data_IF_424327810944
#
_entry.id   IF_424327810944
#
_cell.length_a   1.000
_cell.length_b   1.000
_cell.length_c   1.000
_cell.angle_alpha   90.00
_cell.angle_beta   90.00
_cell.angle_gamma   90.00
#
_symmetry.space_group_name_H-M   'P 1'
#
loop_
_entity.id
_entity.type
_entity.pdbx_description
1 polymer ?
#
# COMPACT_ATOMS: atom_id res chain seq x y z
N UNK A 1 1.32 24.11 6.48
CA UNK A 1 1.19 23.35 6.33
C UNK A 1 1.76 22.45 5.40
N UNK A 2 2.70 21.41 5.60
CA UNK A 2 3.64 20.28 5.45
C UNK A 2 3.15 19.65 4.55
N UNK A 3 2.46 18.75 3.61
CA UNK A 3 1.89 18.19 2.97
C UNK A 3 2.64 16.74 2.61
N UNK A 4 1.61 15.76 3.36
CA UNK A 4 2.10 13.72 2.87
C UNK A 4 2.12 13.58 1.83
N UNK A 5 3.28 13.38 1.28
CA UNK A 5 3.57 12.81 0.34
C UNK A 5 4.69 12.09 0.05
N UNK A 6 4.65 10.85 -0.94
CA UNK A 6 5.90 9.80 -0.28
C UNK A 6 5.41 8.16 -0.26
N UNK A 7 5.75 7.37 0.09
CA UNK A 7 6.13 6.24 0.17
C UNK A 7 5.69 4.95 1.53
N UNK A 8 4.42 4.87 1.03
CA UNK A 8 3.78 3.45 2.76
C UNK A 8 4.60 2.04 2.30
N UNK A 9 5.53 2.05 3.81
CA UNK A 9 5.62 0.67 3.34
C UNK A 9 4.50 -0.31 4.08
N UNK A 10 3.33 -0.92 3.63
CA UNK A 10 2.05 -0.93 4.21
C UNK A 10 1.92 -2.65 3.35
N UNK A 11 2.56 -2.85 2.21
CA UNK A 11 2.18 -4.34 1.87
C UNK A 11 2.64 -5.61 2.59
N UNK A 12 1.61 -6.50 2.19
CA UNK A 12 2.26 -8.12 2.82
C UNK A 12 3.47 -9.15 1.67
N UNK A 13 3.89 -9.77 2.49
CA UNK A 13 5.04 -11.03 2.00
C UNK A 13 6.13 -10.08 1.84
N UNK A 14 6.77 -9.01 2.38
CA UNK A 14 8.09 -8.02 2.29
C UNK A 14 8.53 -7.69 3.77
N UNK A 15 9.22 -7.72 4.27
CA UNK A 15 9.89 -6.87 5.48
C UNK A 15 11.30 -6.32 4.44
N UNK A 16 11.41 -5.25 4.04
CA UNK A 16 12.52 -4.27 3.62
C UNK A 16 13.34 -4.65 4.65
N UNK A 17 14.74 -4.79 4.23
CA UNK A 17 16.25 -4.42 4.89
C UNK A 17 16.28 -2.68 5.10
N UNK A 18 17.06 -2.77 6.12
CA UNK A 18 17.38 -1.28 6.21
C UNK A 18 18.08 -0.73 5.28
N UNK A 19 19.01 -0.60 4.34
CA UNK A 19 19.55 -0.89 3.07
C UNK A 19 18.65 -0.10 1.98
N UNK A 20 17.44 -1.00 2.21
CA UNK A 20 16.56 -0.67 1.09
C UNK A 20 15.86 0.55 1.44
N UNK A 21 15.47 0.39 2.66
CA UNK A 21 14.62 1.82 3.37
C UNK A 21 15.77 3.02 3.29
N UNK A 22 16.64 2.94 2.98
CA UNK A 22 17.67 3.74 2.90
C UNK A 22 17.44 4.63 1.63
N UNK A 23 18.20 3.13 0.67
CA UNK A 23 17.61 3.81 -0.69
C UNK A 23 15.94 4.53 -1.16
N UNK A 24 15.40 4.03 -0.59
CA UNK A 24 13.85 4.52 -0.55
C UNK A 24 13.84 6.07 -0.61
N UNK A 25 14.70 6.35 0.48
CA UNK A 25 14.78 8.07 1.41
C UNK A 25 16.08 8.25 0.44
N UNK A 26 16.79 7.82 -0.48
CA UNK A 26 17.04 8.82 -1.40
C UNK A 26 16.48 8.65 -2.44
N UNK A 27 15.61 8.09 -2.90
CA UNK A 27 14.73 8.40 -4.07
C UNK A 27 13.54 9.10 -3.91
N UNK A 28 13.25 8.97 -2.67
CA UNK A 28 12.52 10.32 -2.56
C UNK A 28 12.74 11.68 -2.08
N UNK A 29 13.87 11.56 -1.90
CA UNK A 29 14.32 12.93 -1.91
C UNK A 29 14.88 13.55 -3.24
N UNK A 30 15.35 12.44 -4.00
CA UNK A 30 15.35 12.88 -5.90
C UNK A 30 14.38 13.13 -6.18
N UNK A 31 13.15 12.71 -5.98
CA UNK A 31 11.38 13.24 -6.40
C UNK A 31 10.87 14.42 -5.91
N UNK A 32 11.47 14.91 -4.69
CA UNK A 32 11.05 15.87 -4.04
C UNK A 32 9.60 15.63 -3.08
N UNK A 33 9.42 14.48 -2.54
CA UNK A 33 8.69 13.65 -1.60
C UNK A 33 8.97 13.90 0.00
N UNK A 34 8.39 13.91 1.04
CA UNK A 34 8.25 14.68 2.24
C UNK A 34 8.22 13.11 3.36
N UNK A 35 7.42 12.14 2.94
CA UNK A 35 7.38 11.45 3.87
C UNK A 35 7.63 9.54 3.57
N UNK A 36 7.99 9.26 4.51
CA UNK A 36 7.67 7.61 4.79
C UNK A 36 7.19 7.16 5.71
N UNK A 37 6.30 6.33 5.53
CA UNK A 37 5.45 5.52 6.38
C UNK A 37 6.07 4.06 6.59
N UNK A 38 6.71 3.37 7.87
CA UNK A 38 6.77 2.60 8.27
C UNK A 38 5.93 2.04 8.46
N UNK A 39 5.23 1.14 8.10
CA UNK A 39 4.00 -0.33 8.70
C UNK A 39 4.04 -1.44 8.13
N UNK A 40 5.01 -1.60 8.34
CA UNK A 40 5.21 -3.62 7.34
C UNK A 40 4.58 -4.49 7.78
N UNK A 41 3.36 -4.79 7.26
CA UNK A 41 2.40 -6.20 7.78
C UNK A 41 3.67 -7.05 7.95
N UNK A 42 4.36 -7.40 7.51
CA UNK A 42 5.34 -8.30 8.23
C UNK A 42 6.28 -8.22 9.24
N UNK A 43 6.37 -6.84 9.88
CA UNK A 43 6.79 -7.03 11.01
C UNK A 43 6.40 -7.07 11.99
N UNK A 44 6.10 -8.45 13.17
CA UNK A 44 5.71 -9.27 13.79
C UNK A 44 5.38 -7.99 14.69
N UNK A 45 6.62 -7.62 15.31
CA UNK A 45 6.32 -6.34 16.68
C UNK A 45 5.88 -4.81 15.94
N UNK A 46 5.32 -4.94 14.92
CA UNK A 46 4.26 -3.75 14.30
C UNK A 46 2.84 -4.13 14.76
N UNK A 47 2.46 -5.58 14.06
CA UNK A 47 1.07 -5.81 14.55
C UNK A 47 0.85 -7.29 15.48
N UNK A 48 1.51 -8.38 15.01
CA UNK A 48 1.10 -9.63 15.68
C UNK A 48 1.37 -9.28 17.49
N UNK A 49 3.12 -8.83 17.64
CA UNK A 49 3.27 -8.67 18.53
C UNK A 49 3.13 -7.15 18.93
N UNK A 50 2.40 -6.51 18.61
CA UNK A 50 2.39 -4.97 19.04
C UNK A 50 2.00 -4.85 20.16
N UNK A 51 2.16 -5.50 21.41
CA UNK A 51 2.52 -4.89 22.68
C UNK A 51 3.66 -5.19 23.16
N UNK A 52 4.59 -6.14 22.96
CA UNK A 52 5.73 -5.78 22.76
C UNK A 52 6.95 -4.86 22.46
N UNK A 53 7.92 -4.52 22.82
CA UNK A 53 9.00 -3.60 22.27
C UNK A 53 10.36 -4.33 21.33
N UNK A 54 10.15 -3.74 20.89
CA UNK A 54 11.18 -3.64 19.99
C UNK A 54 12.48 -3.50 20.68
N UNK A 55 13.40 -4.92 20.72
CA UNK A 55 15.22 -4.82 20.84
C UNK A 55 15.99 -3.89 20.69
N UNK A 56 17.11 -3.73 21.23
CA UNK A 56 18.69 -2.76 21.37
C UNK A 56 18.87 -2.69 20.21
N UNK A 57 18.77 -3.68 18.73
CA UNK A 57 19.16 -3.88 17.43
C UNK A 57 18.17 -3.23 16.75
N UNK A 58 17.15 -3.50 16.57
CA UNK A 58 16.29 -2.74 15.66
C UNK A 58 16.22 -1.43 16.00
N UNK A 59 15.93 -0.90 17.30
CA UNK A 59 15.54 0.70 17.37
C UNK A 59 17.06 1.16 17.37
N UNK A 60 18.53 0.76 17.32
CA UNK A 60 19.62 1.51 17.14
C UNK A 60 19.62 1.84 15.22
N UNK A 61 19.00 0.61 14.47
CA UNK A 61 18.90 0.87 12.90
C UNK A 61 17.91 1.89 12.68
N UNK A 62 16.91 1.47 12.88
CA UNK A 62 15.68 2.98 13.22
C UNK A 62 15.90 4.10 13.48
N UNK A 63 16.73 4.34 14.37
CA UNK A 63 17.66 5.38 14.68
C UNK A 63 18.30 5.87 13.84
N UNK A 64 18.95 5.28 13.64
CA UNK A 64 19.83 5.32 12.12
C UNK A 64 19.08 5.86 11.07
N UNK A 65 18.16 5.00 10.37
CA UNK A 65 17.59 5.41 9.49
C UNK A 65 16.38 6.92 9.70
N UNK A 66 16.19 7.15 10.74
CA UNK A 66 15.27 8.42 11.02
C UNK A 66 16.43 9.89 11.31
N UNK A 67 17.42 9.27 11.67
CA UNK A 67 18.25 10.43 11.39
C UNK A 67 18.77 10.77 10.07
N UNK A 68 18.94 9.86 9.00
CA UNK A 68 18.93 9.42 7.59
C UNK A 68 17.80 10.57 6.57
N UNK A 69 16.80 10.51 7.17
CA UNK A 69 15.59 10.66 6.79
C UNK A 69 15.58 12.76 7.28
N UNK A 70 15.93 13.10 8.67
CA UNK A 70 16.09 14.21 8.79
C UNK A 70 16.94 14.94 7.93
N UNK A 71 18.46 14.32 7.55
CA UNK A 71 19.09 15.20 6.79
C UNK A 71 18.65 15.64 4.97
N UNK A 72 17.52 14.45 4.85
CA UNK A 72 16.96 14.73 3.36
C UNK A 72 15.78 15.38 3.45
N UNK A 73 14.93 15.95 4.61
CA UNK A 73 13.85 16.91 5.14
C UNK A 73 12.77 15.59 4.64
N UNK A 74 12.83 14.87 5.47
CA UNK A 74 12.05 13.22 4.95
C UNK A 74 11.20 13.09 6.16
N UNK A 75 9.99 13.27 6.60
CA UNK A 75 9.20 12.78 7.74
C UNK A 75 9.08 11.61 8.04
N UNK A 76 9.09 10.93 8.86
CA UNK A 76 8.92 9.08 9.95
C UNK A 76 7.52 9.20 9.81
N UNK A 77 6.45 8.44 9.43
CA UNK A 77 5.90 8.28 10.40
C UNK A 77 6.05 6.81 11.13
N UNK A 78 5.47 6.33 11.95
CA UNK A 78 6.02 5.34 12.67
C UNK A 78 4.75 4.51 13.15
N UNK A 79 4.08 3.57 12.14
CA UNK A 79 2.94 2.66 12.58
C UNK A 79 3.10 1.78 13.30
N UNK A 80 1.81 1.56 14.53
CA UNK A 80 1.65 0.98 15.25
C UNK A 80 -0.17 -0.01 14.81
N UNK A 81 0.06 -0.72 14.91
CA UNK A 81 -1.08 -1.72 13.98
C UNK A 81 -1.82 -2.75 15.29
N UNK A 82 -2.74 -2.12 16.31
CA UNK A 82 -2.80 -3.24 17.33
C UNK A 82 -4.42 -3.36 17.08
N UNK A 83 -5.04 -3.29 15.46
CA UNK A 83 -6.30 -3.34 15.74
C UNK A 83 -6.88 -5.32 15.29
N UNK A 84 -5.86 -5.81 15.52
CA UNK A 84 -5.97 -7.62 15.86
C UNK A 84 -6.76 -7.48 16.93
N UNK A 85 -6.30 -7.22 18.32
CA UNK A 85 -6.70 -7.94 19.31
C UNK A 85 -6.65 -6.47 20.54
N UNK A 86 -6.91 -5.49 20.15
CA UNK A 86 -6.80 -4.29 21.00
C UNK A 86 -8.08 -4.43 22.14
N UNK A 87 -8.00 -3.92 23.20
CA UNK A 87 -8.95 -4.11 24.31
C UNK A 87 -9.44 -2.92 24.34
N UNK A 88 -10.77 -2.65 24.11
CA UNK A 88 -11.32 -0.89 24.42
C UNK A 88 -11.79 -1.19 25.67
N UNK A 89 -12.29 -2.06 26.59
CA UNK A 89 -12.20 -1.66 28.06
C UNK A 89 -11.12 -1.14 28.34
N UNK A 90 -10.03 -1.56 28.36
CA UNK A 90 -8.97 -0.58 28.49
C UNK A 90 -8.84 0.94 28.91
N UNK A 91 -10.02 1.31 27.84
CA UNK A 91 -10.09 2.93 28.03
C UNK A 91 -10.76 2.97 29.23
N UNK A 92 -11.73 1.94 29.67
CA UNK A 92 -12.83 2.94 30.50
C UNK A 92 -11.80 3.06 32.00
N UNK A 93 -10.74 2.11 32.12
CA UNK A 93 -9.96 2.73 32.98
C UNK A 93 -8.98 2.82 32.91
N UNK A 94 -9.25 4.58 33.12
CA UNK A 94 -8.00 5.75 32.63
C UNK A 94 -6.55 5.71 32.73
N UNK A 95 -6.43 4.81 34.09
CA UNK A 95 -4.78 4.37 34.74
C UNK A 95 -4.53 2.98 35.19
N UNK A 96 -4.96 2.15 34.30
CA UNK A 96 -4.84 0.51 34.78
C UNK A 96 -3.21 0.63 34.44
N UNK A 97 -2.61 0.28 35.13
CA UNK A 97 -0.89 -0.06 35.14
C UNK A 97 -0.97 -1.55 34.49
N UNK A 98 -0.40 -1.30 32.87
CA UNK A 98 -0.44 -2.87 31.93
C UNK A 98 -2.16 -2.38 30.84
N UNK A 99 -2.81 -2.50 31.16
CA UNK A 99 -3.68 -2.09 29.75
C UNK A 99 -3.44 -2.02 28.55
N UNK A 100 -3.75 -2.01 27.49
CA UNK A 100 -3.89 -2.15 26.26
C UNK A 100 -3.59 -0.54 25.94
N UNK A 101 -4.11 0.26 26.31
CA UNK A 101 -4.04 1.90 26.20
C UNK A 101 -2.59 2.09 26.77
N UNK A 102 -1.82 2.13 27.89
CA UNK A 102 -0.45 2.14 28.53
C UNK A 102 0.58 1.93 27.40
N UNK A 103 0.66 0.01 27.44
CA UNK A 103 1.61 -0.21 26.43
C UNK A 103 1.83 -0.17 25.35
N UNK A 104 0.45 0.75 24.63
CA UNK A 104 0.58 2.04 23.60
C UNK A 104 0.71 2.75 23.40
N UNK A 105 0.90 3.12 24.24
CA UNK A 105 1.52 4.85 25.02
C UNK A 105 2.82 4.83 25.11
N UNK A 106 3.37 3.70 25.41
CA UNK A 106 4.77 3.23 25.62
C UNK A 106 5.41 3.24 24.44
N UNK A 107 4.78 2.74 23.56
CA UNK A 107 5.11 2.09 22.41
C UNK A 107 5.46 3.41 21.32
N UNK A 108 4.51 3.84 21.62
CA UNK A 108 4.55 5.31 20.57
C UNK A 108 5.35 6.38 21.11
N UNK A 109 5.58 6.51 22.57
CA UNK A 109 6.66 7.33 23.03
C UNK A 109 7.81 6.84 22.66
N UNK A 110 8.41 5.31 22.97
CA UNK A 110 9.49 4.79 22.56
C UNK A 110 10.34 5.20 20.99
N UNK A 111 9.01 5.06 19.83
CA UNK A 111 9.33 5.68 18.71
C UNK A 111 9.14 7.31 18.02
N UNK A 112 8.80 7.98 18.75
CA UNK A 112 8.75 8.89 18.87
C UNK A 112 10.69 9.52 19.19
N UNK A 113 11.11 8.75 20.38
CA UNK A 113 12.23 8.99 21.31
C UNK A 113 13.22 8.85 19.99
N UNK A 114 12.74 7.64 19.70
CA UNK A 114 13.89 6.78 18.44
C UNK A 114 13.29 7.45 17.08
N UNK A 115 13.23 8.44 17.07
CA UNK A 115 13.10 9.37 15.85
C UNK A 115 11.98 9.73 14.87
N UNK A 116 10.91 9.32 15.16
CA UNK A 116 9.79 9.09 14.12
C UNK A 116 9.17 10.75 14.60
N UNK A 117 8.69 11.44 13.27
CA UNK A 117 8.10 12.62 13.31
C UNK A 117 6.60 12.29 13.59
N UNK A 118 6.40 11.57 13.42
CA UNK A 118 3.98 11.17 13.68
C UNK A 118 3.92 9.82 14.04
N UNK A 119 3.39 9.40 14.88
CA UNK A 119 2.56 8.14 15.00
C UNK A 119 1.39 8.01 13.98
N UNK A 120 1.51 6.78 13.16
CA UNK A 120 0.18 5.94 13.13
C UNK A 120 -0.70 5.22 13.49
N UNK A 121 -1.89 5.06 13.56
CA UNK A 121 -2.53 3.65 14.38
C UNK A 121 -3.45 3.36 13.70
N UNK A 122 -3.01 2.49 13.14
CA UNK A 122 -3.72 1.02 11.94
C UNK A 122 -4.61 0.20 12.68
N UNK A 123 -6.26 0.06 12.55
CA UNK A 123 -7.09 -0.63 12.28
C UNK A 123 -7.88 -1.40 11.65
N UNK A 124 -7.02 -1.55 9.97
CA UNK A 124 -6.92 -1.72 9.05
C UNK A 124 -6.95 -3.60 9.04
N UNK A 125 -7.86 -3.83 8.40
CA UNK A 125 -7.36 -5.48 8.04
C UNK A 125 -8.10 -6.50 8.81
N UNK A 126 -8.74 -6.66 9.58
CA UNK A 126 -9.26 -6.87 10.72
C UNK A 126 -10.50 -7.59 10.41
N UNK A 127 -10.85 -8.66 11.08
CA UNK A 127 -12.04 -9.09 10.91
C UNK A 127 -13.13 -8.28 11.83
N UNK A 128 -14.24 -8.64 11.32
CA UNK A 128 -15.99 -7.56 12.10
C UNK A 128 -15.93 -8.28 13.24
N UNK A 129 -15.39 -8.28 14.56
CA UNK A 129 -15.29 -8.76 15.57
C UNK A 129 -14.80 -7.85 16.47
N UNK A 130 -15.38 -6.92 16.32
CA UNK A 130 -15.42 -5.82 17.54
C UNK A 130 -16.33 -5.74 18.88
N UNK A 131 -17.40 -6.27 18.55
CA UNK A 131 -18.40 -6.71 19.74
C UNK A 131 -17.93 -7.45 20.61
N UNK A 132 -16.71 -8.28 20.06
CA UNK A 132 -15.48 -8.96 21.25
C UNK A 132 -14.97 -8.33 22.19
N UNK A 133 -14.46 -7.31 21.83
CA UNK A 133 -13.97 -6.60 22.20
C UNK A 133 -13.75 -4.81 22.89
N UNK A 134 -15.76 -4.84 22.67
CA UNK A 134 -16.09 -2.98 22.55
C UNK A 134 -16.23 -2.65 24.25
N UNK A 135 -15.85 -3.65 24.99
CA UNK A 135 -15.86 -2.32 26.41
C UNK A 135 -17.25 -1.88 26.31
N UNK A 136 -17.31 -1.02 26.49
CA UNK A 136 -18.60 -0.10 26.94
C UNK A 136 -19.50 0.97 25.51
N UNK A 137 -18.34 0.40 24.74
CA UNK A 137 -18.23 1.10 23.21
C UNK A 137 -19.52 0.37 22.15
N UNK A 138 -20.57 1.34 21.92
CA UNK A 138 -21.40 0.60 21.30
C UNK A 138 -21.16 0.82 19.60
N UNK A 139 -20.15 1.75 18.93
CA UNK A 139 -19.68 1.98 17.77
C UNK A 139 -18.15 1.70 17.70
N UNK A 140 -18.14 0.69 17.03
CA UNK A 140 -16.40 0.73 16.41
C UNK A 140 -16.10 1.76 15.79
N UNK A 141 -16.80 2.91 15.00
CA UNK A 141 -16.23 4.25 14.45
C UNK A 141 -15.74 5.16 15.72
N UNK A 142 -17.05 5.34 16.63
CA UNK A 142 -16.40 5.99 17.85
C UNK A 142 -15.69 5.58 18.66
N UNK A 143 -15.55 4.07 18.74
CA UNK A 143 -14.16 3.78 19.86
C UNK A 143 -12.58 3.94 19.34
N UNK A 144 -12.77 3.86 17.95
CA UNK A 144 -11.02 4.25 16.99
C UNK A 144 -11.31 5.75 17.22
N UNK A 145 -12.44 6.47 17.13
CA UNK A 145 -11.90 8.35 17.47
C UNK A 145 -11.40 8.17 19.36
N UNK A 146 -12.80 7.54 19.97
CA UNK A 146 -11.61 7.74 21.62
C UNK A 146 -10.36 7.51 21.16
N UNK A 147 -10.09 6.03 20.75
CA UNK A 147 -8.74 5.89 21.06
C UNK A 147 -7.58 6.66 20.59
N UNK A 148 -8.04 7.17 19.27
CA UNK A 148 -6.82 7.90 18.79
C UNK A 148 -6.65 9.43 19.06
N UNK A 149 -7.97 9.91 19.55
CA UNK A 149 -8.07 10.99 20.17
C UNK A 149 -7.27 11.59 21.79
N UNK A 150 -7.39 10.12 22.16
CA UNK A 150 -6.95 9.81 23.81
C UNK A 150 -5.02 9.98 23.69
N UNK A 151 -5.13 8.95 22.80
CA UNK A 151 -3.36 8.49 21.94
C UNK A 151 -2.80 10.25 22.08
N UNK A 152 -3.75 10.72 21.02
CA UNK A 152 -3.08 12.31 20.71
C UNK A 152 -3.31 13.27 22.17
N UNK A 153 -4.04 12.89 23.00
CA UNK A 153 -3.76 14.06 23.89
C UNK A 153 -2.60 14.04 25.02
N UNK A 154 -2.34 12.27 25.05
CA UNK A 154 -1.40 11.67 25.98
C UNK A 154 0.29 12.22 25.14
N UNK A 155 0.02 12.07 24.06
CA UNK A 155 1.55 12.48 23.08
C UNK A 155 1.44 14.10 22.84
N UNK A 156 0.51 14.55 23.06
CA UNK A 156 0.45 16.55 23.10
C UNK A 156 0.64 16.36 21.59
N UNK A 157 0.35 15.52 20.76
CA UNK A 157 0.71 15.54 18.93
C UNK A 157 -0.67 15.00 18.28
N UNK A 158 -0.61 15.75 16.80
CA UNK A 158 -1.93 15.04 15.82
C UNK A 158 -1.18 13.44 15.68
N UNK A 159 -2.57 12.58 15.66
CA UNK A 159 -2.11 11.06 15.00
C UNK A 159 -2.84 11.35 13.71
N UNK A 160 -2.32 9.78 13.10
CA UNK A 160 -2.76 9.42 11.49
C UNK A 160 -3.27 8.42 11.70
N UNK A 161 -4.62 7.94 11.69
CA UNK A 161 -5.59 6.87 11.17
C UNK A 161 -6.09 6.10 10.29
N UNK A 162 -5.66 4.69 10.20
CA UNK A 162 -5.68 4.07 9.41
C UNK A 162 -6.90 2.87 9.87
N UNK A 163 -8.15 3.59 9.72
CA UNK A 163 -9.43 3.32 9.83
C UNK A 163 -9.66 1.51 9.66
N UNK A 164 -10.63 0.96 10.00
CA UNK A 164 -11.05 -0.62 9.65
C UNK A 164 -11.75 -0.40 8.33
N UNK A 165 -12.52 0.85 8.15
CA UNK A 165 -13.21 0.65 7.03
C UNK A 165 -12.21 2.13 5.77
N UNK A 166 -11.71 1.88 5.34
CA UNK A 166 -10.45 3.06 4.51
C UNK A 166 -10.84 2.63 3.21
N UNK A 167 -11.88 2.26 2.62
CA UNK A 167 -12.11 1.90 1.52
C UNK A 167 -13.81 2.01 1.17
N UNK A 168 -14.80 2.44 0.06
CA UNK A 168 -16.48 2.16 0.15
C UNK A 168 -16.74 0.90 -0.10
N UNK A 169 -15.57 0.06 -0.83
CA UNK A 169 -15.77 -1.52 -0.83
C UNK A 169 -15.97 -1.93 0.27
N UNK A 170 -15.27 -1.93 1.68
CA UNK A 170 -15.62 -2.29 2.51
C UNK A 170 -16.76 -2.35 3.47
N UNK A 171 -17.56 -1.46 2.92
CA UNK A 171 -18.77 -1.21 3.55
C UNK A 171 -19.56 -2.58 3.09
N UNK A 172 -20.18 -3.20 4.29
CA UNK A 172 -20.80 -4.55 3.98
C UNK A 172 -21.76 -4.60 4.19
N UNK A 173 -23.13 -5.00 3.66
CA UNK A 173 -24.42 -5.24 3.69
C UNK A 173 -24.73 -6.14 5.37
N UNK A 174 -24.06 -7.03 5.76
CA UNK A 174 -24.28 -8.00 6.27
C UNK A 174 -23.19 -7.51 7.81
N UNK A 175 -22.44 -6.65 7.83
CA UNK A 175 -21.61 -6.04 8.60
C UNK A 175 -22.29 -4.04 9.47
N UNK A 176 -23.06 -4.92 10.21
CA UNK A 176 -23.54 -3.34 10.59
C UNK A 176 -22.63 -1.85 10.81
N UNK A 177 -21.55 -2.32 11.58
CA UNK A 177 -20.53 -1.49 12.47
C UNK A 177 -20.50 -0.87 11.05
N UNK A 178 -19.72 -1.37 9.93
CA UNK A 178 -19.38 -1.40 8.62
C UNK A 178 -20.41 0.07 8.05
N UNK A 179 -21.42 0.28 8.00
CA UNK A 179 -22.70 0.74 7.79
C UNK A 179 -22.52 2.64 7.82
N UNK A 180 -22.65 2.87 9.66
CA UNK A 180 -21.87 3.39 10.70
C UNK A 180 -20.57 4.26 11.04
N UNK A 181 -19.63 3.66 10.81
CA UNK A 181 -18.47 3.72 10.76
C UNK A 181 -17.53 4.55 10.59
N UNK A 182 -17.95 5.46 9.21
CA UNK A 182 -17.18 6.63 9.18
C UNK A 182 -18.12 7.73 9.74
N UNK A 183 -19.10 7.61 9.40
CA UNK A 183 -20.42 8.41 10.53
C UNK A 183 -19.72 9.05 11.55
N UNK A 184 -19.45 7.89 12.59
CA UNK A 184 -19.27 7.95 13.72
C UNK A 184 -17.99 8.19 13.96
N UNK A 185 -16.58 7.65 13.57
CA UNK A 185 -15.81 8.10 13.16
C UNK A 185 -15.60 9.52 12.88
N UNK A 186 -16.16 10.18 12.12
CA UNK A 186 -15.99 11.81 11.76
C UNK A 186 -16.46 12.24 12.71
N UNK A 187 -17.17 12.21 13.32
CA UNK A 187 -18.02 12.32 14.34
C UNK A 187 -17.40 13.17 15.76
N UNK A 188 -16.96 12.22 15.82
CA UNK A 188 -15.64 11.87 17.19
C UNK A 188 -14.57 12.24 17.08
N UNK A 189 -14.06 11.45 15.91
CA UNK A 189 -12.56 12.31 15.72
C UNK A 189 -12.32 13.77 15.73
N UNK A 190 -11.44 14.39 16.55
CA UNK A 190 -11.09 15.59 16.93
C UNK A 190 -10.17 16.15 15.77
N UNK A 191 -10.43 17.36 15.21
CA UNK A 191 -10.09 18.08 13.89
C UNK A 191 -8.39 18.09 13.84
N UNK A 192 -7.85 17.92 14.76
CA UNK A 192 -6.02 17.72 14.50
C UNK A 192 -5.79 16.52 13.97
N UNK A 193 -6.37 15.63 13.92
CA UNK A 193 -5.94 14.42 13.57
C UNK A 193 -6.17 13.77 11.80
N UNK A 194 -5.81 13.46 11.01
CA UNK A 194 -5.53 12.83 9.89
C UNK A 194 -6.10 11.35 9.46
N UNK A 195 -6.64 11.11 8.71
CA UNK A 195 -7.27 9.63 8.39
C UNK A 195 -6.68 9.63 6.92
N UNK A 196 -6.03 7.90 6.62
CA UNK A 196 -5.89 7.11 5.52
C UNK A 196 -6.90 6.72 5.09
N UNK A 197 -7.42 7.40 3.54
CA UNK A 197 -8.24 6.61 2.72
C UNK A 197 -8.17 5.66 1.00
N UNK A 198 -8.52 5.25 1.06
CA UNK A 198 -8.12 4.82 -0.48
C UNK A 198 -9.12 5.56 -1.66
N UNK A 199 -10.29 5.56 -1.51
CA UNK A 199 -11.23 5.66 -2.65
C UNK A 199 -12.71 5.03 -2.44
N UNK A 200 -12.95 4.58 -3.79
CA UNK A 200 -14.34 3.71 -4.08
C UNK A 200 -13.58 2.45 -3.92
N UNK A 201 -12.49 1.97 -4.21
CA UNK A 201 -11.87 0.76 -3.22
C UNK A 201 -10.64 0.44 -2.95
N UNK A 202 -10.27 -0.72 -2.56
CA UNK A 202 -8.75 -0.77 -1.94
C UNK A 202 -7.47 -0.42 -2.83
N UNK A 203 -8.10 -0.55 -4.26
CA UNK A 203 -7.31 -0.49 -5.20
C UNK A 203 -7.94 1.09 -6.14
N UNK A 204 -8.54 1.72 -5.66
CA UNK A 204 -9.07 2.89 -6.46
C UNK A 204 -8.46 3.34 -8.08
N UNK A 205 -9.74 3.29 -8.80
CA UNK A 205 -9.51 3.92 -9.96
C UNK A 205 -9.65 5.77 -9.30
N UNK A 206 -10.89 5.60 -8.53
CA UNK A 206 -11.05 7.15 -8.34
C UNK A 206 -10.44 6.80 -6.81
N UNK A 207 -9.56 7.39 -6.20
CA UNK A 207 -8.70 7.96 -5.22
C UNK A 207 -9.50 9.04 -4.94
N UNK A 208 -9.89 9.15 -3.48
CA UNK A 208 -10.60 10.52 -3.15
C UNK A 208 -11.24 10.28 -1.90
N UNK A 209 -12.30 11.25 -1.46
CA UNK A 209 -12.89 11.30 -0.23
C UNK A 209 -14.13 9.99 -0.34
N UNK A 210 -14.66 9.29 0.83
CA UNK A 210 -15.85 8.64 0.76
C UNK A 210 -16.93 8.99 0.50
N UNK A 211 -17.50 8.14 -0.41
CA UNK A 211 -19.16 8.19 -1.14
C UNK A 211 -19.72 9.32 -0.14
N UNK A 212 -19.91 9.28 1.23
CA UNK A 212 -20.81 9.92 2.12
C UNK A 212 -20.50 11.15 2.55
N UNK A 213 -19.28 11.62 1.87
CA UNK A 213 -18.71 12.73 2.20
C UNK A 213 -18.99 12.81 4.02
N UNK A 214 -18.08 11.32 4.58
CA UNK A 214 -18.23 11.74 5.77
C UNK A 214 -17.36 12.55 6.68
N UNK A 215 -15.78 11.83 5.72
CA UNK A 215 -14.71 12.51 5.86
C UNK A 215 -14.40 14.20 5.52
N UNK A 216 -14.13 14.96 5.78
CA UNK A 216 -13.41 16.01 5.69
C UNK A 216 -12.47 16.42 4.37
N UNK A 217 -11.97 16.42 3.41
CA UNK A 217 -11.26 16.42 2.63
C UNK A 217 -9.87 16.62 3.13
N UNK A 218 -9.92 17.81 4.20
CA UNK A 218 -8.19 18.43 4.96
C UNK A 218 -8.23 17.42 5.70
N UNK A 219 -8.77 16.42 6.16
CA UNK A 219 -8.27 15.31 7.33
C UNK A 219 -7.67 14.30 6.43
N UNK A 220 -8.26 13.94 5.11
CA UNK A 220 -7.97 12.77 4.07
C UNK A 220 -6.18 12.88 3.74
N UNK A 221 -5.63 11.54 4.21
CA UNK A 221 -4.26 11.40 2.93
C UNK A 221 -4.90 10.30 2.50
N UNK A 222 -4.59 10.41 1.29
CA UNK A 222 -4.79 8.89 0.33
C UNK A 222 -3.77 7.99 0.69
N UNK A 223 -4.00 6.75 0.87
CA UNK A 223 -3.23 5.67 0.82
C UNK A 223 -3.32 4.92 -0.87
N UNK A 224 -2.44 5.56 -1.52
CA UNK A 224 -2.82 4.80 -3.12
C UNK A 224 -1.93 3.02 -3.31
N UNK A 225 -3.22 2.18 -3.41
CA UNK A 225 -2.44 1.12 -3.61
C UNK A 225 -2.57 0.97 -5.25
N UNK A 226 -2.42 1.82 -6.10
CA UNK A 226 -2.93 1.77 -7.79
C UNK A 226 -1.73 0.61 -8.26
N UNK A 227 -0.51 0.69 -7.88
CA UNK A 227 0.42 -0.14 -7.79
C UNK A 227 1.11 -1.57 -7.00
N UNK A 228 -0.22 -1.42 -6.30
CA UNK A 228 0.42 -2.26 -5.13
C UNK A 228 0.54 -4.12 -5.77
N UNK A 229 1.00 -4.76 -5.71
CA UNK A 229 1.08 -5.92 -5.66
C UNK A 229 0.78 -7.47 -4.67
N UNK A 230 1.08 -7.28 -3.65
CA UNK A 230 0.68 -8.03 -2.60
C UNK A 230 -0.56 -8.85 -2.42
N UNK A 231 -1.83 -8.49 -2.66
CA UNK A 231 -2.68 -9.54 -3.33
C UNK A 231 -2.76 -10.21 -4.34
N UNK A 232 -2.08 -9.89 -5.86
CA UNK A 232 -2.03 -10.25 -6.66
C UNK A 232 -0.38 -10.59 -7.27
N UNK A 233 0.86 -11.71 -6.64
CA UNK A 233 1.84 -11.46 -6.73
C UNK A 233 2.20 -11.60 -8.38
N UNK A 234 1.27 -11.99 -8.91
CA UNK A 234 2.17 -12.22 -10.44
C UNK A 234 1.93 -10.94 -11.33
N UNK A 235 0.93 -9.59 -10.85
CA UNK A 235 0.36 -8.36 -10.83
C UNK A 235 2.15 -7.82 -11.14
N UNK A 236 2.31 -7.29 -12.35
CA UNK A 236 3.32 -6.05 -12.80
C UNK A 236 2.78 -5.10 -13.43
N UNK A 237 1.95 -4.00 -12.69
CA UNK A 237 2.02 -2.96 -13.71
C UNK A 237 2.65 -1.73 -13.37
N UNK A 238 2.89 -1.18 -14.60
CA UNK A 238 3.89 0.19 -14.31
C UNK A 238 3.46 1.20 -15.65
N UNK A 239 2.02 1.01 -15.46
CA UNK A 239 1.45 2.27 -16.75
C UNK A 239 1.68 3.51 -15.85
N UNK A 240 1.22 4.49 -16.64
CA UNK A 240 1.59 6.08 -16.37
C UNK A 240 0.75 6.10 -14.93
N UNK A 241 0.78 6.68 -13.76
CA UNK A 241 0.38 7.14 -12.89
C UNK A 241 -1.20 8.17 -13.04
N UNK A 242 -2.04 7.77 -12.39
CA UNK A 242 -3.32 8.80 -12.60
C UNK A 242 -2.89 9.98 -11.32
N UNK A 243 -3.66 11.08 -12.26
CA UNK A 243 -3.66 12.42 -11.29
C UNK A 243 -4.48 12.16 -10.11
N UNK A 244 -4.17 12.56 -8.64
CA UNK A 244 -5.19 12.49 -7.77
C UNK A 244 -5.13 14.05 -8.00
N UNK A 245 -5.89 14.68 -6.98
CA UNK A 245 -6.74 16.19 -7.26
C UNK A 245 -6.85 16.21 -5.42
N UNK A 246 -6.18 15.71 -4.92
CA UNK A 246 -5.38 16.00 -3.32
C UNK A 246 -4.26 15.95 -3.55
N UNK A 247 -3.78 16.99 -2.16
CA UNK A 247 -2.71 17.40 -1.57
C UNK A 247 -1.41 16.34 -0.99
N UNK A 248 -2.58 15.59 -0.46
CA UNK A 248 -1.83 14.64 0.47
C UNK A 248 -2.14 13.07 0.09
N UNK A 249 -0.86 12.43 -0.57
CA UNK A 249 -0.80 11.36 -1.60
C UNK A 249 0.51 10.58 -1.12
N UNK A 250 0.13 9.43 -0.52
CA UNK A 250 1.12 8.38 -0.10
C UNK A 250 1.23 7.27 -1.34
N UNK A 251 2.38 6.38 -1.92
CA UNK A 251 1.85 5.41 -2.78
C UNK A 251 2.77 4.09 -1.87
N UNK A 252 1.58 3.18 -1.74
CA UNK A 252 1.92 1.68 -1.14
C UNK A 252 2.14 0.41 -2.56
N UNK A 253 3.45 0.70 -3.22
CA UNK A 253 3.62 0.03 -4.22
C UNK A 253 4.04 -1.60 -4.10
N UNK A 254 5.11 -1.79 -4.30
CA UNK A 254 5.25 -3.57 -4.33
C UNK A 254 6.14 -4.26 -3.60
N UNK A 255 7.35 -3.24 -2.83
CA UNK A 255 8.13 -4.13 -2.31
C UNK A 255 9.18 -4.65 -2.95
N UNK A 256 9.60 -3.78 -4.27
CA UNK A 256 10.69 -4.72 -4.86
C UNK A 256 10.86 -3.04 -4.97
N UNK A 257 12.51 -2.99 -4.74
CA UNK A 257 12.90 -1.49 -4.41
C UNK A 257 13.12 -1.22 -5.72
N UNK A 258 13.84 -1.52 -6.91
CA UNK A 258 14.17 -1.20 -8.13
C UNK A 258 12.59 -0.90 -8.85
N UNK A 259 11.77 -1.51 -8.63
CA UNK A 259 10.23 -1.14 -8.78
C UNK A 259 9.94 -0.11 -8.56
N UNK A 260 10.06 -0.23 -7.16
CA UNK A 260 9.69 1.16 -6.21
C UNK A 260 9.84 2.67 -6.41
N UNK A 261 11.00 2.86 -6.81
CA UNK A 261 12.73 3.54 -7.35
C UNK A 261 11.44 3.97 -8.33
N UNK A 262 11.44 3.13 -9.38
CA UNK A 262 10.73 3.56 -10.66
C UNK A 262 8.98 4.39 -10.39
N UNK A 263 8.57 3.62 -9.67
CA UNK A 263 7.32 4.11 -9.36
C UNK A 263 6.77 5.17 -8.91
N UNK A 264 7.81 5.74 -7.70
CA UNK A 264 8.42 7.39 -7.40
C UNK A 264 8.10 8.24 -8.47
N UNK A 265 9.10 7.58 -9.42
CA UNK A 265 9.56 8.49 -10.39
C UNK A 265 8.63 9.21 -11.80
N UNK A 266 7.61 7.43 -11.76
CA UNK A 266 6.31 7.56 -12.79
C UNK A 266 5.33 8.67 -11.54
N UNK A 267 4.80 8.80 -10.32
CA UNK A 267 4.05 8.96 -9.22
C UNK A 267 4.38 11.43 -9.34
N UNK A 268 5.33 11.33 -8.87
CA UNK A 268 6.47 12.95 -9.42
C UNK A 268 5.92 13.42 -10.67
N UNK A 269 6.68 12.41 -11.69
CA UNK A 269 6.17 13.02 -13.00
C UNK A 269 4.65 13.23 -13.63
N UNK A 270 3.56 13.00 -12.62
CA UNK A 270 2.10 13.04 -13.13
C UNK A 270 1.48 13.86 -11.65
N UNK A 271 2.40 13.75 -10.69
CA UNK A 271 1.15 14.44 -9.91
C UNK A 271 0.81 16.10 -9.64
N UNK A 272 1.73 16.35 -10.91
CA UNK A 272 1.47 18.10 -10.64
C UNK A 272 0.39 18.51 -12.12
N UNK A 273 0.26 17.57 -12.98
CA UNK A 273 -0.30 17.55 -14.44
C UNK A 273 -2.39 17.14 -14.28
N UNK A 274 -2.66 18.57 -14.00
CA UNK A 274 -4.52 17.92 -13.96
C UNK A 274 -4.47 17.31 -15.31
N UNK A 275 -5.19 16.11 -14.99
CA UNK A 275 -5.92 15.26 -16.41
C UNK A 275 -7.09 16.09 -16.77
N UNK A 276 -7.21 17.03 -17.66
CA UNK A 276 -7.96 17.72 -18.67
C UNK A 276 -9.55 16.78 -18.54
N UNK A 277 -9.42 15.23 -19.40
CA UNK A 277 -10.10 14.60 -19.20
C UNK A 277 -10.29 12.66 -18.88
N UNK A 278 -11.39 12.86 -17.43
CA UNK A 278 -11.29 11.10 -17.33
C UNK A 278 -11.78 10.48 -17.97
N UNK A 279 -10.63 9.79 -18.28
CA UNK A 279 -10.53 8.35 -19.13
C UNK A 279 -9.88 8.25 -20.23
N UNK A 280 -9.13 9.10 -20.73
CA UNK A 280 -7.77 8.91 -21.71
C UNK A 280 -6.68 9.49 -21.41
N UNK A 281 -5.65 8.62 -21.35
CA UNK A 281 -3.65 9.28 -21.03
C UNK A 281 -3.98 9.98 -22.69
N UNK A 282 -3.34 11.54 -22.64
CA UNK A 282 -2.89 12.13 -24.14
C UNK A 282 -1.60 11.52 -23.78
N UNK A 283 -1.09 11.69 -25.91
CA UNK A 283 0.18 11.58 -26.63
C UNK A 283 1.07 11.77 -25.72
N UNK A 284 0.79 12.77 -24.87
CA UNK A 284 1.95 13.83 -24.70
C UNK A 284 2.35 13.28 -22.83
N UNK A 285 1.35 12.49 -22.26
CA UNK A 285 1.67 11.78 -20.99
C UNK A 285 1.87 10.17 -21.21
N UNK A 286 1.84 9.49 -22.75
CA UNK A 286 2.19 8.02 -23.04
C UNK A 286 3.69 8.64 -23.31
N UNK A 287 4.14 9.41 -24.11
CA UNK A 287 5.41 9.67 -24.38
C UNK A 287 6.67 10.37 -22.99
N UNK A 288 5.95 10.79 -22.23
CA UNK A 288 6.70 11.50 -20.79
C UNK A 288 6.97 9.89 -20.20
N UNK A 289 5.42 9.65 -20.08
CA UNK A 289 5.67 7.85 -19.41
C UNK A 289 7.34 7.13 -20.07
N UNK A 290 6.85 6.76 -20.99
CA UNK A 290 7.82 6.16 -22.33
C UNK A 290 9.47 6.44 -21.72
N UNK A 291 9.47 7.92 -21.65
CA UNK A 291 11.09 8.19 -21.47
C UNK A 291 11.34 7.87 -19.94
N UNK A 292 10.27 8.15 -19.09
CA UNK A 292 10.77 7.90 -17.73
C UNK A 292 11.30 5.95 -17.23
N UNK A 293 10.38 5.02 -17.77
CA UNK A 293 10.76 4.00 -18.12
C UNK A 293 11.77 3.67 -19.24
N UNK A 294 12.34 4.29 -19.78
CA UNK A 294 13.43 3.99 -20.43
C UNK A 294 14.97 4.50 -19.74
N UNK A 295 14.52 5.58 -18.95
CA UNK A 295 15.41 6.37 -18.31
C UNK A 295 16.08 5.44 -17.17
N UNK A 296 14.88 4.52 -16.74
CA UNK A 296 15.59 3.21 -15.84
C UNK A 296 16.08 2.10 -16.53
N UNK A 297 16.61 2.30 -17.59
CA UNK A 297 17.28 1.23 -18.54
C UNK A 297 16.50 -0.07 -18.49
N UNK A 298 15.03 0.36 -19.09
CA UNK A 298 13.81 -0.81 -19.46
C UNK A 298 13.71 -0.70 -20.91
N UNK A 299 14.27 -2.17 -21.85
CA UNK A 299 14.15 -2.36 -23.50
C UNK A 299 12.64 -1.92 -23.64
N UNK A 300 13.01 -1.45 -25.15
CA UNK A 300 11.07 -0.60 -25.85
C UNK A 300 11.01 -1.82 -25.65
N UNK A 301 10.86 -3.38 -25.71
CA UNK A 301 10.09 -4.53 -25.63
C UNK A 301 9.25 -4.80 -24.92
N UNK A 302 9.77 -3.95 -23.66
CA UNK A 302 8.91 -3.84 -22.36
C UNK A 302 7.29 -3.11 -23.20
N UNK A 303 7.40 -2.37 -23.49
CA UNK A 303 6.22 -1.44 -24.88
C UNK A 303 4.96 -2.72 -25.07
N UNK A 304 6.03 -3.14 -26.19
CA UNK A 304 5.37 -4.62 -26.67
C UNK A 304 4.47 -5.32 -25.38
N UNK A 305 4.65 -5.51 -24.42
CA UNK A 305 4.27 -6.57 -23.40
C UNK A 305 2.92 -5.99 -22.86
N UNK A 306 3.13 -4.44 -22.97
CA UNK A 306 2.20 -3.33 -21.80
C UNK A 306 1.17 -3.64 -21.98
N UNK A 307 0.84 -3.88 -22.59
CA UNK A 307 -0.64 -4.57 -23.26
C UNK A 307 -1.07 -5.49 -22.01
N UNK A 308 -0.59 -6.43 -21.61
CA UNK A 308 -0.67 -7.31 -20.74
C UNK A 308 -0.76 -7.40 -19.56
N UNK A 309 0.06 -6.22 -18.94
CA UNK A 309 0.39 -5.74 -17.71
C UNK A 309 -0.47 -4.34 -17.44
N UNK A 310 -1.73 -4.38 -17.95
CA UNK A 310 -2.33 -3.27 -17.86
C UNK A 310 -3.47 -3.70 -16.38
N UNK A 311 -3.55 -2.82 -16.30
CA UNK A 311 -4.40 -2.92 -14.46
C UNK A 311 -5.56 -3.75 -14.96
N UNK A 312 -5.88 -4.60 -13.77
CA UNK A 312 -7.04 -5.48 -13.30
C UNK A 312 -8.48 -4.54 -12.97
N UNK A 313 -8.66 -3.18 -12.63
CA UNK A 313 -9.60 -2.16 -12.06
C UNK A 313 -9.75 -1.15 -12.60
N UNK A 314 -9.95 -1.72 -14.00
CA UNK A 314 -10.46 -0.66 -15.21
C UNK A 314 -10.41 0.26 -15.46
N UNK A 315 -8.90 0.89 -15.37
CA UNK A 315 -8.56 1.94 -15.63
C UNK A 315 -7.59 2.33 -17.27
N UNK A 316 -8.43 2.61 -18.04
CA UNK A 316 -8.00 2.27 -19.76
C UNK A 316 -6.43 2.74 -19.74
N UNK A 317 -6.24 2.00 -20.37
CA UNK A 317 -4.26 2.51 -20.32
C UNK A 317 -4.26 2.05 -22.35
N UNK A 318 -5.54 1.43 -22.68
CA UNK A 318 -5.22 1.82 -24.12
C UNK A 318 -4.08 1.42 -24.68
N UNK A 319 -3.34 0.17 -24.65
CA UNK A 319 -2.53 -0.10 -24.63
C UNK A 319 -2.86 -1.30 -26.06
N UNK A 320 -2.08 -1.30 -27.74
CA UNK A 320 -2.76 -2.05 -28.57
C UNK A 320 -1.61 -3.41 -28.13
N UNK A 321 -2.63 -4.38 -28.34
CA UNK A 321 -2.56 -5.97 -28.28
C UNK A 321 -1.73 -6.32 -29.50
N UNK A 322 -0.64 -6.50 -28.95
CA UNK A 322 0.51 -7.45 -29.92
C UNK A 322 0.07 -8.95 -30.71
N UNK A 323 0.77 -9.29 -31.55
CA UNK A 323 0.44 -10.43 -31.67
C UNK A 323 1.12 -11.30 -30.86
N UNK A 324 0.44 -12.91 -31.07
CA UNK A 324 1.37 -13.92 -29.84
C UNK A 324 3.14 -13.61 -30.51
N UNK A 325 3.48 -13.73 -31.71
CA UNK A 325 5.02 -13.73 -31.99
C UNK A 325 6.05 -12.48 -31.33
N UNK A 326 4.94 -11.37 -31.24
CA UNK A 326 5.57 -10.55 -31.23
C UNK A 326 5.94 -10.21 -29.50
N UNK A 327 4.81 -10.73 -29.05
CA UNK A 327 4.58 -10.42 -27.33
C UNK A 327 6.07 -11.68 -27.23
N UNK A 328 5.81 -13.06 -27.24
CA UNK A 328 7.13 -13.97 -27.34
C UNK A 328 8.59 -13.62 -27.30
N UNK A 329 8.62 -13.24 -28.77
CA UNK A 329 10.15 -12.18 -28.79
C UNK A 329 10.40 -11.43 -28.21
N UNK A 330 9.36 -10.20 -27.52
CA UNK A 330 9.74 -9.10 -26.73
C UNK A 330 10.52 -10.28 -25.52
N UNK A 331 9.37 -11.10 -24.72
CA UNK A 331 9.89 -11.75 -23.89
C UNK A 331 10.83 -12.14 -24.04
N UNK A 332 11.55 -12.97 -24.90
CA UNK A 332 13.00 -13.46 -25.08
C UNK A 332 13.96 -12.55 -24.78
N UNK A 333 13.80 -11.58 -25.12
CA UNK A 333 14.95 -10.17 -25.40
C UNK A 333 15.00 -9.90 -23.09
N UNK A 334 13.33 -9.42 -22.83
CA UNK A 334 13.43 -9.29 -21.58
C UNK A 334 13.94 -10.39 -20.50
N UNK A 335 13.35 -11.67 -20.79
CA UNK A 335 14.09 -12.42 -19.53
C UNK A 335 15.56 -12.71 -19.74
N UNK A 336 15.67 -12.80 -21.09
CA UNK A 336 16.99 -13.62 -21.11
C UNK A 336 18.71 -12.42 -21.80
N UNK A 337 17.82 -11.33 -22.60
CA UNK A 337 19.14 -10.57 -22.94
C UNK A 337 19.21 -9.76 -22.17
N UNK A 338 18.28 -8.61 -21.82
CA UNK A 338 18.65 -7.33 -20.87
C UNK A 338 18.81 -7.99 -19.07
N UNK A 339 20.09 -7.58 -18.75
CA UNK A 339 20.57 -7.38 -17.58
C UNK A 339 20.86 -6.27 -16.67
N UNK A 340 19.38 -5.96 -15.82
CA UNK A 340 19.79 -4.96 -15.21
C UNK A 340 18.88 -5.63 -13.38
N UNK A 341 19.33 -5.00 -12.72
CA UNK A 341 18.46 -5.08 -11.48
C UNK A 341 16.89 -5.04 -11.43
N UNK A 342 15.98 -4.41 -11.92
CA UNK A 342 14.49 -4.57 -12.37
C UNK A 342 14.28 -6.32 -13.41
N UNK A 343 14.94 -6.30 -14.10
CA UNK A 343 15.04 -7.35 -14.82
C UNK A 343 15.32 -8.71 -13.83
N UNK A 344 16.04 -8.56 -12.59
CA UNK A 344 15.53 -9.41 -11.38
C UNK A 344 14.65 -9.86 -10.56
N UNK A 345 14.13 -8.52 -10.50
CA UNK A 345 12.33 -8.40 -9.75
C UNK A 345 11.55 -8.75 -10.75
N UNK A 346 11.36 -8.66 -12.17
CA UNK A 346 10.22 -8.77 -13.25
C UNK A 346 9.94 -10.35 -13.30
N UNK A 347 11.59 -11.08 -13.05
CA UNK A 347 11.94 -12.29 -13.62
C UNK A 347 10.55 -13.76 -13.59
N UNK A 348 10.17 -13.67 -12.48
CA UNK A 348 8.37 -14.33 -11.99
C UNK A 348 7.31 -14.04 -12.69
N UNK A 349 7.28 -12.57 -12.78
CA UNK A 349 6.08 -12.42 -13.69
C UNK A 349 6.18 -12.16 -14.80
N UNK A 350 7.11 -11.85 -15.57
CA UNK A 350 7.90 -11.91 -17.27
C UNK A 350 7.43 -13.49 -17.72
N UNK A 351 7.99 -14.63 -16.96
CA UNK A 351 8.08 -15.75 -16.57
C UNK A 351 6.83 -16.12 -17.02
N UNK A 352 6.23 -16.09 -15.90
CA UNK A 352 4.38 -16.47 -15.38
C UNK A 352 3.84 -15.82 -16.74
N UNK A 353 3.78 -14.31 -17.47
CA UNK A 353 2.93 -14.31 -18.65
C UNK A 353 3.57 -15.02 -19.74
N UNK A 354 4.97 -15.17 -20.07
CA UNK A 354 5.49 -16.16 -21.25
C UNK A 354 4.01 -17.21 -21.30
N UNK A 355 4.53 -17.98 -20.54
CA UNK A 355 3.37 -19.35 -19.91
C UNK A 355 1.99 -19.61 -20.26
N UNK A 356 1.72 -17.46 -19.48
CA UNK A 356 0.07 -17.73 -20.00
C UNK A 356 -0.50 -17.28 -20.87
N UNK A 357 0.51 -16.49 -22.20
CA UNK A 357 0.42 -16.14 -23.78
C UNK A 357 0.82 -18.11 -24.52
N UNK A 358 1.76 -18.77 -24.10
CA UNK A 358 1.85 -19.99 -24.29
C UNK A 358 0.21 -20.86 -24.44
N UNK A 359 -0.17 -20.75 -22.90
CA UNK A 359 -0.84 -21.48 -23.16
C UNK A 359 -2.40 -21.11 -23.50
N UNK A 360 -3.14 -19.62 -23.82
CA UNK A 360 -3.62 -18.85 -24.45
C UNK A 360 -4.04 -19.31 -25.78
N UNK A 361 -2.47 -19.39 -26.53
CA UNK A 361 -1.74 -20.16 -27.96
C UNK A 361 -2.36 -21.36 -28.17
N UNK A 362 -2.36 -22.01 -27.37
CA UNK A 362 -2.62 -23.72 -27.38
C UNK A 362 -1.11 -24.26 -27.64
N UNK A 363 0.39 -23.85 -27.55
CA UNK A 363 1.52 -24.09 -27.85
C UNK A 363 1.88 -24.39 -26.44
N UNK A 364 1.15 -24.54 -25.37
CA UNK A 364 1.08 -25.13 -23.86
C UNK A 364 0.55 -26.06 -22.99
N UNK A 365 0.17 -26.95 -23.44
CA UNK A 365 -0.86 -27.96 -22.56
C UNK A 365 -0.69 -28.20 -21.04
N UNK A 366 -2.24 -27.88 -20.56
CA UNK A 366 -2.28 -28.16 -19.25
C UNK A 366 -1.29 -29.33 -18.74
N UNK A 367 -1.38 -30.29 -19.27
CA UNK A 367 -0.60 -32.02 -19.02
C UNK A 367 1.23 -31.60 -18.53
N UNK A 368 1.33 -30.61 -20.02
CA UNK A 368 3.13 -30.22 -19.52
C UNK A 368 3.25 -29.39 -18.38
N UNK A 369 1.94 -28.48 -17.74
CA UNK A 369 2.21 -28.01 -16.86
C UNK A 369 2.31 -28.76 -15.31
N UNK A 370 1.59 -29.65 -15.39
CA UNK A 370 0.81 -30.74 -14.32
C UNK A 370 2.51 -31.28 -14.25
N UNK A 371 2.85 -31.61 -15.01
CA UNK A 371 4.74 -32.01 -15.16
C UNK A 371 5.96 -30.71 -14.13
N UNK A 372 5.66 -29.76 -14.18
CA UNK A 372 6.42 -28.49 -13.93
C UNK A 372 5.62 -28.49 -12.25
N UNK A 373 6.61 -27.05 -11.63
CA UNK A 373 6.07 -26.74 -10.41
C UNK A 373 4.87 -26.29 -9.60
N UNK A 374 3.62 -26.20 -11.31
CA UNK A 374 2.23 -25.96 -10.79
C UNK A 374 1.21 -27.24 -10.95
N UNK A 375 2.00 -28.09 -10.44
CA UNK A 375 0.87 -29.07 -10.38
C UNK A 375 0.14 -29.72 -9.25
N UNK A 376 0.53 -28.89 -7.95
CA UNK A 376 -0.34 -28.99 -7.27
C UNK A 376 -1.80 -28.20 -7.24
N UNK A 377 -1.29 -26.74 -8.06
CA UNK A 377 -2.70 -26.23 -7.82
C UNK A 377 -3.55 -26.63 -9.31
N UNK A 378 -3.03 -27.12 -10.51
CA UNK A 378 -3.66 -27.83 -11.34
C UNK A 378 -4.54 -28.66 -11.31
N UNK A 379 -3.79 -30.24 -9.93
CA UNK A 379 -4.61 -30.93 -10.02
C UNK A 379 -6.11 -30.80 -9.23
N UNK A 380 -5.57 -29.01 -7.98
CA UNK A 380 -7.06 -29.36 -7.20
C UNK A 380 -8.05 -28.61 -8.32
N UNK A 381 -7.61 -27.72 -9.19
CA UNK A 381 -8.48 -27.13 -10.27
C UNK A 381 -9.59 -28.20 -10.91
N UNK A 382 -8.90 -29.22 -11.59
CA UNK A 382 -9.27 -30.46 -11.72
C UNK A 382 -10.10 -31.33 -11.11
N UNK A 383 -9.81 -31.39 -10.15
CA UNK A 383 -10.56 -31.74 -9.04
C UNK A 383 -12.02 -31.12 -8.63
N UNK A 384 -12.06 -29.95 -9.06
CA UNK A 384 -13.24 -29.30 -8.50
C UNK A 384 -13.98 -29.16 -9.96
N UNK A 385 -13.37 -29.51 -11.03
CA UNK A 385 -14.78 -29.49 -12.25
C UNK A 385 -15.14 -30.74 -12.72
N UNK A 386 -14.27 -31.76 -11.83
CA UNK A 386 -15.08 -33.24 -12.06
C UNK A 386 -16.41 -33.74 -11.48
N UNK A 387 -16.38 -32.72 -9.82
CA UNK A 387 -18.01 -32.87 -9.41
C UNK A 387 -18.47 -31.42 -9.49
N UNK A 388 -18.51 -30.87 -10.65
CA UNK A 388 -20.08 -30.22 -11.23
C UNK A 388 -19.84 -30.39 -12.80
#
# INVERSE_FOLDING_TARGET
MQFFTGYIEGYYGKLLAWHDRDRLLDGLEAVGMTSYFYAPKDDAFHRQFWRQTYDAAWRQAFKRFTGKAVTKDIQIIAGISPGLDFDFASLDQADAAGGDFTILLDKALMLLADGANVIALLMDDVAADFDLRAGSFTSEGTAHAVLTNRLGAALNAPIILVPRIYADSLIKSDDPQSKTYLKDLARDLEPHHKVFYCGDDIVAVKPGNDRDGCLHPSKVIIWDNFYANDYCPRRLFLGPWRAVNLPDVMLNPTGMIETDLLLLDLMSLFKNKRQKNEGSLSPEHLASWRKAIRKRGVPDEFFVISYYLDTPHGFPMNFVRPSTNDALAALEILLWRWKAPLQREWYSCLMGLKQDILLSDGQLSLERLEKTQLQPLVSRVNSLNVNS
#
